data_IF_281035500382
#
_entry.id   IF_281035500382
#
_cell.length_a   1.000
_cell.length_b   1.000
_cell.length_c   1.000
_cell.angle_alpha   90.00
_cell.angle_beta   90.00
_cell.angle_gamma   90.00
#
_symmetry.space_group_name_H-M   'P 1'
#
loop_
_entity.id
_entity.type
_entity.pdbx_description
1 polymer ?
#
# COMPACT_ATOMS: atom_id res chain seq x y z
N UNK A 1 -24.07 2.36 -0.43
CA UNK A 1 -23.56 1.73 1.15
C UNK A 1 -22.75 0.61 1.01
N UNK A 2 -21.78 0.60 1.85
CA UNK A 2 -20.70 -0.50 1.87
C UNK A 2 -21.27 -1.22 3.37
N UNK A 3 -21.30 -2.21 3.31
CA UNK A 3 -21.49 -3.44 4.27
C UNK A 3 -20.22 -4.50 4.35
N UNK A 4 -19.97 -4.89 5.75
CA UNK A 4 -19.28 -5.94 5.38
C UNK A 4 -20.21 -7.72 5.17
N UNK A 5 -19.94 -8.53 4.29
CA UNK A 5 -20.94 -9.13 3.89
C UNK A 5 -20.40 -10.53 5.14
N UNK A 6 -18.69 -10.85 4.99
CA UNK A 6 -18.41 -11.97 6.46
C UNK A 6 -16.92 -11.60 6.87
N UNK A 7 -16.52 -12.28 7.43
CA UNK A 7 -15.12 -11.99 8.44
C UNK A 7 -14.02 -13.71 8.00
N UNK A 8 -13.65 -14.15 7.02
CA UNK A 8 -12.79 -14.86 6.51
C UNK A 8 -11.58 -15.56 7.43
N UNK A 9 -11.35 -16.51 8.22
CA UNK A 9 -10.34 -17.09 9.27
C UNK A 9 -8.81 -16.13 8.80
N UNK A 10 -8.67 -16.83 7.27
CA UNK A 10 -7.62 -16.60 6.38
C UNK A 10 -7.89 -15.94 4.99
N UNK A 11 -7.05 -15.84 4.75
CA UNK A 11 -6.75 -15.39 3.05
C UNK A 11 -6.46 -16.83 1.89
N UNK A 12 -6.27 -17.63 3.09
CA UNK A 12 -5.37 -19.13 1.85
C UNK A 12 -6.47 -19.32 1.45
N UNK A 13 -6.42 -20.17 -0.07
CA UNK A 13 -7.09 -20.56 -0.64
C UNK A 13 -8.25 -22.14 -0.09
N UNK A 14 -7.61 -22.81 0.60
CA UNK A 14 -8.07 -23.90 1.22
C UNK A 14 -9.74 -23.37 2.41
N UNK A 15 -9.52 -21.50 2.50
CA UNK A 15 -10.19 -21.14 3.35
C UNK A 15 -11.13 -20.32 1.88
N UNK A 16 -11.30 -19.44 1.10
CA UNK A 16 -11.57 -18.62 0.88
C UNK A 16 -12.58 -19.45 -0.49
N UNK A 17 -11.81 -20.58 -1.21
CA UNK A 17 -12.44 -21.27 -2.47
C UNK A 17 -13.49 -22.01 -1.57
N UNK A 18 -13.68 -22.93 -0.69
CA UNK A 18 -15.10 -23.48 -0.33
C UNK A 18 -16.72 -21.92 0.45
N UNK A 19 -15.61 -21.02 0.94
CA UNK A 19 -16.62 -20.28 1.26
C UNK A 19 -17.11 -19.28 -0.25
N UNK A 20 -16.12 -19.15 -1.92
CA UNK A 20 -17.32 -18.47 -2.44
C UNK A 20 -17.84 -19.35 -3.54
N UNK A 21 -17.57 -20.91 -3.41
CA UNK A 21 -18.38 -21.87 -4.27
C UNK A 21 -19.36 -21.72 -3.41
N UNK A 22 -19.49 -21.81 -2.09
CA UNK A 22 -20.63 -22.18 -1.10
C UNK A 22 -21.95 -20.78 -1.07
N UNK A 23 -21.46 -20.13 -1.52
CA UNK A 23 -22.45 -18.42 -2.16
C UNK A 23 -23.26 -19.21 -3.44
N UNK A 24 -24.59 -18.81 -3.36
CA UNK A 24 -25.00 -19.01 -4.78
C UNK A 24 -24.61 -18.62 -6.44
N UNK A 25 -25.01 -19.22 -7.33
CA UNK A 25 -24.62 -18.93 -8.48
C UNK A 25 -25.13 -17.52 -8.80
N UNK A 26 -26.44 -17.40 -8.60
CA UNK A 26 -27.30 -16.15 -8.77
C UNK A 26 -26.02 -14.46 -7.81
N UNK A 27 -25.88 -14.71 -6.89
CA UNK A 27 -25.03 -13.76 -5.81
C UNK A 27 -24.02 -13.60 -6.40
N UNK A 28 -23.23 -14.95 -7.01
CA UNK A 28 -21.63 -15.03 -7.80
C UNK A 28 -21.78 -13.74 -9.17
N UNK A 29 -22.73 -14.43 -9.82
CA UNK A 29 -22.96 -13.51 -10.75
C UNK A 29 -23.67 -12.08 -10.87
N UNK A 30 -24.13 -11.54 -10.02
CA UNK A 30 -24.31 -10.37 -9.63
C UNK A 30 -23.22 -9.36 -9.54
N UNK A 31 -22.00 -9.65 -9.31
CA UNK A 31 -20.57 -9.06 -9.26
C UNK A 31 -20.10 -8.38 -10.07
N UNK A 32 -19.74 -7.53 -9.68
CA UNK A 32 -19.49 -6.56 -11.14
C UNK A 32 -18.29 -5.89 -11.16
N UNK A 33 -17.59 -5.87 -9.90
CA UNK A 33 -15.84 -5.26 -10.23
C UNK A 33 -15.81 -6.66 -8.47
N UNK A 34 -14.32 -6.94 -8.84
CA UNK A 34 -13.45 -7.49 -7.75
C UNK A 34 -12.48 -6.85 -7.75
N UNK A 35 -12.36 -5.90 -6.63
CA UNK A 35 -11.61 -4.79 -6.34
C UNK A 35 -10.22 -5.89 -5.04
N UNK A 36 -9.42 -6.01 -5.40
CA UNK A 36 -7.92 -6.31 -4.71
C UNK A 36 -6.72 -5.96 -4.96
N UNK A 37 -5.93 -5.87 -3.42
CA UNK A 37 -4.33 -6.44 -3.71
C UNK A 37 -3.86 -6.68 -5.42
N UNK A 38 -2.86 -6.53 -5.27
CA UNK A 38 -1.60 -7.74 -6.25
C UNK A 38 -1.07 -8.92 -5.89
N UNK A 39 -2.76 -9.65 -5.40
CA UNK A 39 -2.20 -10.92 -4.83
C UNK A 39 -2.86 -11.48 -5.70
N UNK A 40 -1.94 -12.77 -6.94
CA UNK A 40 -2.55 -13.47 -7.74
C UNK A 40 -3.70 -14.30 -7.74
N UNK A 41 -4.05 -14.84 -6.88
CA UNK A 41 -5.09 -16.09 -6.61
C UNK A 41 -6.63 -15.11 -6.47
N UNK A 42 -6.33 -13.60 -5.62
CA UNK A 42 -7.76 -12.76 -6.02
C UNK A 42 -8.20 -12.51 -7.26
N UNK A 43 -7.40 -12.17 -8.09
CA UNK A 43 -7.50 -12.03 -9.51
C UNK A 43 -7.89 -13.17 -10.57
N UNK A 44 -7.43 -14.75 -9.86
CA UNK A 44 -7.48 -15.70 -10.90
C UNK A 44 -9.11 -16.55 -10.10
N UNK A 45 -9.81 -15.19 -8.88
CA UNK A 45 -11.68 -16.03 -8.60
C UNK A 45 -12.12 -15.55 -9.50
N UNK A 46 -11.71 -13.89 -10.18
CA UNK A 46 -12.78 -13.79 -11.62
C UNK A 46 -13.31 -14.97 -11.92
N UNK A 47 -12.23 -15.36 -12.48
CA UNK A 47 -12.82 -16.15 -13.90
C UNK A 47 -13.17 -17.78 -12.92
N UNK A 48 -12.84 -18.28 -11.75
CA UNK A 48 -13.08 -19.31 -11.14
C UNK A 48 -14.50 -19.19 -10.32
N UNK A 49 -14.85 -18.10 -9.76
CA UNK A 49 -15.88 -17.78 -9.07
C UNK A 49 -16.90 -16.56 -9.47
N UNK A 50 -16.67 -15.63 -10.42
CA UNK A 50 -17.33 -14.78 -10.43
C UNK A 50 -17.21 -14.03 -12.28
N UNK A 51 -17.83 -14.83 -12.65
CA UNK A 51 -17.83 -15.10 -14.16
C UNK A 51 -18.07 -13.69 -15.11
N UNK A 52 -18.61 -12.52 -14.44
CA UNK A 52 -19.25 -11.35 -14.87
C UNK A 52 -18.33 -10.27 -14.15
N UNK A 53 -17.74 -10.81 -12.94
CA UNK A 53 -16.92 -9.41 -12.73
C UNK A 53 -15.81 -9.21 -13.43
N UNK A 54 -15.16 -7.68 -13.27
CA UNK A 54 -14.33 -7.25 -13.84
C UNK A 54 -13.09 -7.47 -13.14
N UNK A 55 -11.95 -7.31 -12.73
CA UNK A 55 -11.08 -8.00 -12.20
C UNK A 55 -10.27 -5.66 -11.72
N UNK A 56 -9.90 -5.69 -10.72
CA UNK A 56 -9.89 -4.23 -10.40
C UNK A 56 -8.67 -4.52 -9.46
N UNK A 57 -7.02 -3.78 -10.06
CA UNK A 57 -6.24 -3.57 -8.98
C UNK A 57 -6.47 -2.32 -8.44
N UNK A 58 -6.07 -1.70 -6.69
CA UNK A 58 -6.33 -0.77 -6.70
C UNK A 58 -4.82 0.18 -6.92
N UNK A 59 -5.11 1.12 -7.37
CA UNK A 59 -3.44 1.42 -7.80
C UNK A 59 -3.26 2.51 -6.58
N UNK A 60 -2.83 2.36 -5.74
CA UNK A 60 -2.62 2.97 -4.32
C UNK A 60 -1.89 1.49 -4.11
N UNK A 61 -1.82 0.35 -4.38
CA UNK A 61 -1.00 -0.56 -4.20
C UNK A 61 0.43 -0.81 -4.87
N UNK A 62 -0.41 -0.38 -6.46
CA UNK A 62 0.94 -0.19 -7.61
C UNK A 62 2.01 0.95 -7.17
N UNK A 63 1.32 2.00 -6.32
CA UNK A 63 2.23 2.84 -5.97
C UNK A 63 2.90 2.80 -5.06
N UNK A 64 2.69 1.79 -4.38
CA UNK A 64 2.88 1.62 -2.95
C UNK A 64 3.94 0.43 -3.39
N UNK A 65 4.16 -0.33 -4.03
CA UNK A 65 5.22 -1.27 -4.63
C UNK A 65 6.04 -0.42 -4.99
N UNK A 66 6.35 0.60 -6.03
CA UNK A 66 7.37 1.28 -6.43
C UNK A 66 8.27 2.33 -5.36
N UNK A 67 7.45 2.76 -4.72
CA UNK A 67 7.84 3.82 -3.43
C UNK A 67 8.61 2.72 -2.09
N UNK A 68 8.32 1.26 -1.89
CA UNK A 68 8.39 0.39 -1.18
C UNK A 68 10.17 0.06 -1.46
N UNK A 69 9.97 -0.14 -3.06
CA UNK A 69 11.12 -0.64 -3.90
C UNK A 69 12.59 0.33 -3.55
N UNK A 70 11.94 2.13 -3.40
CA UNK A 70 13.30 3.10 -3.65
C UNK A 70 13.23 3.16 -2.18
N UNK A 71 12.57 2.93 -0.84
CA UNK A 71 12.70 2.93 0.15
C UNK A 71 13.51 1.71 1.00
N UNK A 72 13.58 0.70 0.12
CA UNK A 72 14.42 -0.45 0.67
C UNK A 72 15.63 0.07 -0.18
N UNK A 73 15.95 0.67 -0.83
CA UNK A 73 17.13 1.28 -1.64
C UNK A 73 17.85 2.22 -0.96
N UNK A 74 17.23 3.14 -0.17
CA UNK A 74 17.69 4.25 0.92
C UNK A 74 17.76 3.80 2.19
N UNK A 75 16.93 2.49 2.49
CA UNK A 75 17.41 2.02 3.65
C UNK A 75 18.65 0.76 3.13
N UNK A 76 19.20 0.27 2.34
CA UNK A 76 20.27 -0.13 2.53
C UNK A 76 21.54 0.96 2.43
N UNK A 77 21.59 2.06 1.47
CA UNK A 77 22.21 3.26 1.75
C UNK A 77 22.21 3.95 3.45
N UNK A 78 21.25 3.57 4.00
CA UNK A 78 21.38 4.27 5.37
C UNK A 78 22.66 2.92 6.43
N UNK A 79 21.98 1.95 5.90
CA UNK A 79 22.97 0.88 6.64
C UNK A 79 24.19 1.00 5.98
N UNK A 80 24.82 1.09 5.17
CA UNK A 80 26.05 1.05 4.57
C UNK A 80 26.74 2.55 5.27
N UNK A 81 25.86 3.75 5.56
CA UNK A 81 26.73 5.09 6.07
C UNK A 81 26.97 4.51 7.74
N UNK A 82 25.66 3.88 8.21
CA UNK A 82 25.69 3.49 9.76
C UNK A 82 26.54 2.88 10.45
N UNK A 83 27.16 1.34 9.34
CA UNK A 83 28.49 0.61 9.05
C UNK A 83 29.48 1.38 9.10
N UNK A 84 29.79 2.49 8.37
CA UNK A 84 30.79 3.20 8.22
C UNK A 84 31.56 4.41 9.24
N UNK A 85 30.20 4.84 10.31
CA UNK A 85 30.06 5.53 11.46
C UNK A 85 30.39 4.60 12.41
N UNK A 86 29.90 3.26 12.48
CA UNK A 86 30.33 2.20 13.55
C UNK A 86 32.03 2.28 13.37
N UNK A 87 32.10 1.89 12.45
CA UNK A 87 33.76 1.33 12.31
C UNK A 87 34.73 3.35 12.08
N UNK A 88 34.50 3.76 12.03
CA UNK A 88 35.39 5.18 12.58
C UNK A 88 34.91 5.07 14.09
N UNK A 89 33.84 4.70 14.59
CA UNK A 89 33.64 4.79 16.46
C UNK A 89 34.46 3.92 17.01
N UNK A 90 34.70 2.79 16.23
CA UNK A 90 35.38 1.69 16.76
C UNK A 90 36.96 2.17 16.83
N UNK A 91 37.61 2.43 15.51
CA UNK A 91 38.88 3.24 15.53
C UNK A 91 39.70 4.30 16.15
N UNK A 92 38.46 5.01 16.82
CA UNK A 92 38.55 6.11 17.53
C UNK A 92 38.77 5.90 19.10
N UNK A 93 38.14 4.86 19.58
CA UNK A 93 37.34 4.46 20.92
C UNK A 93 38.33 3.33 21.23
N UNK A 94 40.07 2.96 20.66
CA UNK A 94 41.08 2.61 20.92
C UNK A 94 41.38 2.62 22.37
N UNK A 95 41.15 4.22 23.10
CA UNK A 95 41.13 3.94 24.44
C UNK A 95 40.24 4.21 25.23
N UNK A 96 40.25 2.87 26.26
CA UNK A 96 39.06 2.42 26.88
C UNK A 96 39.02 3.76 28.27
N UNK A 97 39.92 4.34 28.18
CA UNK A 97 40.11 5.56 30.05
C UNK A 97 39.14 6.85 29.12
N UNK A 98 39.02 6.92 27.97
CA UNK A 98 39.16 8.59 27.09
C UNK A 98 37.70 7.63 25.80
N UNK A 99 36.50 7.45 26.37
CA UNK A 99 35.61 7.04 25.37
C UNK A 99 35.59 8.34 24.62
N UNK A 100 35.49 8.43 23.07
CA UNK A 100 35.20 9.58 22.51
C UNK A 100 33.92 9.19 21.51
N UNK A 101 32.65 10.10 22.28
CA UNK A 101 31.18 9.82 21.32
C UNK A 101 31.54 10.53 19.95
N UNK A 102 31.54 10.28 18.91
CA UNK A 102 31.49 10.97 17.71
C UNK A 102 29.51 11.00 17.27
N UNK A 103 29.20 12.01 16.66
CA UNK A 103 28.28 12.40 15.90
C UNK A 103 28.00 11.86 15.11
N UNK A 104 26.62 11.50 14.75
CA UNK A 104 26.29 10.63 13.51
C UNK A 104 26.64 11.47 12.19
N UNK A 105 27.16 10.98 11.25
CA UNK A 105 27.70 11.35 9.95
C UNK A 105 26.54 12.34 9.30
N UNK A 106 26.24 13.07 8.60
CA UNK A 106 25.52 14.13 7.59
C UNK A 106 24.71 13.22 7.01
N UNK A 107 25.32 12.21 6.16
CA UNK A 107 24.36 11.28 5.48
C UNK A 107 23.55 10.59 5.96
N UNK A 108 24.14 9.72 7.38
CA UNK A 108 22.91 8.95 8.31
C UNK A 108 21.78 10.09 8.78
N UNK A 109 21.75 11.35 8.77
CA UNK A 109 21.19 12.32 9.55
C UNK A 109 20.32 12.84 8.35
N UNK A 110 20.87 12.84 7.15
CA UNK A 110 20.14 13.19 6.27
C UNK A 110 18.76 12.37 5.82
N UNK A 111 19.04 10.90 5.72
CA UNK A 111 18.65 9.70 5.01
C UNK A 111 17.41 9.55 6.06
N UNK A 112 18.32 9.03 7.61
CA UNK A 112 17.08 9.00 8.23
C UNK A 112 16.03 10.09 8.90
N UNK A 113 16.20 11.66 8.71
CA UNK A 113 15.09 12.68 8.87
C UNK A 113 14.07 12.66 7.79
N UNK A 114 15.13 13.14 6.56
CA UNK A 114 14.47 13.36 5.51
C UNK A 114 14.10 12.87 4.01
N UNK A 115 14.57 11.40 4.38
CA UNK A 115 14.20 10.77 2.82
C UNK A 115 12.44 10.61 2.35
N UNK A 116 11.82 10.85 3.38
CA UNK A 116 10.08 10.89 2.96
C UNK A 116 10.43 12.03 1.74
N UNK A 117 11.12 13.22 1.09
CA UNK A 117 11.21 13.91 0.09
C UNK A 117 11.16 12.96 -0.78
N UNK A 118 11.86 12.02 -1.29
CA UNK A 118 11.73 11.33 -2.10
C UNK A 118 10.52 10.27 -1.95
N UNK A 119 9.96 9.77 -1.11
CA UNK A 119 8.85 8.77 -0.95
C UNK A 119 7.70 9.41 -1.41
N UNK A 120 7.32 10.55 -0.81
CA UNK A 120 6.28 11.09 -1.52
C UNK A 120 5.93 11.66 -2.49
N UNK A 121 4.24 11.82 -2.74
CA UNK A 121 4.47 12.40 -4.09
C UNK A 121 4.75 13.70 -3.83
N UNK A 122 5.83 14.26 -4.99
CA UNK A 122 5.85 15.44 -5.16
C UNK A 122 4.67 16.88 -4.78
N UNK A 123 3.86 16.53 -5.49
CA UNK A 123 2.50 17.52 -5.38
C UNK A 123 2.10 17.45 -3.81
N UNK A 124 2.02 16.49 -2.98
CA UNK A 124 1.85 16.69 -1.48
C UNK A 124 3.09 16.92 -0.33
N UNK A 125 4.54 17.40 -1.24
CA UNK A 125 5.12 17.97 -0.37
C UNK A 125 4.58 19.44 -0.32
N UNK A 126 5.40 20.50 1.17
CA UNK A 126 5.11 21.18 0.92
C UNK A 126 6.38 21.86 1.39
N UNK A 127 6.91 22.51 0.57
CA UNK A 127 8.30 23.02 0.41
C UNK A 127 8.13 24.36 0.96
N UNK A 128 9.08 24.37 2.48
CA UNK A 128 9.41 25.89 3.10
C UNK A 128 10.49 26.62 2.23
N UNK A 129 10.56 27.59 1.58
CA UNK A 129 11.50 28.82 1.29
C UNK A 129 12.24 29.07 2.43
N UNK A 130 11.42 29.20 3.70
CA UNK A 130 11.97 30.19 4.38
C UNK A 130 12.88 29.11 5.18
N UNK A 131 14.35 30.02 5.54
CA UNK A 131 15.80 28.66 5.91
C UNK A 131 15.14 28.47 7.56
N UNK A 132 15.66 27.80 8.25
CA UNK A 132 15.35 27.62 9.35
C UNK A 132 16.99 27.03 9.88
N UNK A 133 17.18 27.03 11.10
CA UNK A 133 18.40 26.73 11.74
C UNK A 133 18.46 25.15 11.84
N UNK A 134 19.49 24.59 11.09
CA UNK A 134 19.42 22.87 11.59
C UNK A 134 20.71 22.86 12.32
N UNK A 135 20.15 21.66 13.77
CA UNK A 135 20.51 21.76 15.06
C UNK A 135 21.86 20.98 14.29
N UNK A 136 21.97 20.02 13.25
CA UNK A 136 22.78 19.00 12.96
C UNK A 136 23.65 20.02 12.20
N UNK A 137 23.03 20.81 10.93
CA UNK A 137 24.68 20.91 10.18
C UNK A 137 25.05 22.34 11.11
N UNK A 138 24.22 23.49 11.88
CA UNK A 138 24.70 24.91 12.53
C UNK A 138 24.10 25.57 11.58
N UNK A 139 23.68 25.24 10.30
CA UNK A 139 23.36 26.38 9.26
C UNK A 139 21.76 26.46 9.32
N UNK A 140 21.56 27.95 8.28
CA UNK A 140 20.41 28.00 7.84
C UNK A 140 19.79 27.04 6.74
N UNK A 141 19.01 26.24 6.71
CA UNK A 141 18.51 25.22 5.84
C UNK A 141 16.98 25.15 5.67
N UNK A 142 16.74 24.98 4.05
CA UNK A 142 15.27 25.07 3.96
C UNK A 142 15.08 23.84 3.57
N UNK A 143 13.36 23.21 2.91
CA UNK A 143 13.53 21.71 2.14
C UNK A 143 14.33 21.58 0.57
N UNK A 144 14.44 22.71 0.52
CA UNK A 144 14.89 22.30 -1.51
C UNK A 144 16.57 21.89 -0.60
N UNK A 145 16.97 22.57 0.47
CA UNK A 145 18.46 22.19 0.89
C UNK A 145 18.85 20.69 1.03
N UNK A 146 17.18 20.64 2.04
CA UNK A 146 17.56 18.95 2.39
C UNK A 146 17.39 17.99 1.16
N UNK A 147 16.22 18.52 0.43
CA UNK A 147 15.99 17.70 -1.29
C UNK A 147 17.30 17.48 -2.02
N UNK A 148 18.27 18.45 -2.16
CA UNK A 148 19.70 18.53 -2.77
C UNK A 148 20.61 17.99 -1.76
N UNK A 149 20.52 17.92 -0.59
CA UNK A 149 21.95 17.00 0.25
C UNK A 149 21.06 15.24 -0.17
N UNK A 150 19.90 14.93 -0.54
CA UNK A 150 19.50 13.62 -1.04
C UNK A 150 20.67 13.10 -1.79
N UNK A 151 20.11 13.97 -3.25
CA UNK A 151 20.67 13.64 -4.15
C UNK A 151 22.49 13.91 -4.92
N UNK A 152 22.64 14.37 -3.48
CA UNK A 152 24.59 14.54 -3.14
C UNK A 152 25.34 13.07 -2.56
N UNK A 153 24.21 12.66 -1.42
CA UNK A 153 24.65 11.17 -1.09
C UNK A 153 24.42 10.34 -2.01
N UNK A 154 23.46 10.51 -3.00
CA UNK A 154 23.51 9.62 -4.19
C UNK A 154 22.59 10.37 -5.37
N UNK A 155 22.92 10.42 -6.70
CA UNK A 155 22.20 11.02 -7.57
C UNK A 155 21.30 10.69 -8.42
N UNK A 156 21.16 8.86 -8.63
CA UNK A 156 20.43 7.94 -8.22
C UNK A 156 18.94 8.29 -7.54
N UNK A 157 19.04 8.93 -6.66
CA UNK A 157 17.61 9.64 -5.60
C UNK A 157 17.16 10.13 -6.81
N UNK A 158 17.42 11.19 -7.41
CA UNK A 158 16.84 12.17 -8.47
C UNK A 158 15.88 11.21 -9.49
N UNK A 159 16.60 10.36 -9.75
CA UNK A 159 16.31 9.64 -11.21
C UNK A 159 14.90 8.88 -10.66
N UNK A 160 14.80 7.97 -9.30
CA UNK A 160 14.28 7.13 -8.82
C UNK A 160 12.93 8.09 -8.38
N UNK A 161 13.33 9.39 -7.89
CA UNK A 161 11.90 10.19 -7.87
C UNK A 161 11.42 10.68 -9.16
N UNK A 162 11.87 11.08 -10.07
CA UNK A 162 11.35 11.44 -11.23
C UNK A 162 10.71 10.17 -12.34
N UNK A 163 11.45 9.27 -11.65
CA UNK A 163 10.52 8.14 -12.84
C UNK A 163 9.10 7.51 -11.80
N UNK A 164 9.61 7.68 -10.25
CA UNK A 164 8.24 7.09 -9.31
C UNK A 164 7.41 8.67 -9.87
N UNK A 165 7.22 9.64 -9.75
CA UNK A 165 6.56 10.79 -10.27
C UNK A 165 5.67 10.97 -12.17
N UNK A 166 6.73 9.83 -12.37
CA UNK A 166 5.96 9.69 -13.81
C UNK A 166 4.78 8.41 -13.79
N UNK A 167 4.53 7.82 -13.06
CA UNK A 167 3.51 6.59 -12.40
C UNK A 167 2.50 7.87 -11.83
N UNK A 168 2.68 8.53 -10.71
CA UNK A 168 1.83 9.39 -10.01
C UNK A 168 1.00 10.21 -10.89
N UNK A 169 1.98 10.79 -11.76
CA UNK A 169 0.91 11.84 -13.01
C UNK A 169 0.15 10.99 -13.99
N UNK A 170 0.59 9.73 -14.49
CA UNK A 170 -0.03 8.93 -15.43
C UNK A 170 -1.55 8.49 -14.37
N UNK A 171 -1.37 8.36 -13.28
CA UNK A 171 -2.45 7.71 -12.20
C UNK A 171 -3.25 9.24 -11.72
N UNK A 172 -2.80 10.34 -11.66
CA UNK A 172 -3.48 11.61 -11.30
C UNK A 172 -4.55 11.99 -12.65
N UNK A 173 -3.80 11.85 -13.84
CA UNK A 173 -3.93 12.36 -15.52
C UNK A 173 -5.45 11.40 -15.82
N UNK A 174 -5.30 10.18 -15.54
CA UNK A 174 -6.37 9.32 -16.55
C UNK A 174 -7.74 8.46 -15.42
N UNK A 175 -8.22 9.43 -14.30
CA UNK A 175 -9.10 9.61 -14.04
C UNK A 175 -10.45 9.61 -14.12
N UNK A 176 -11.51 8.31 -14.67
CA UNK A 176 -12.41 8.54 -15.60
C UNK A 176 -12.14 8.28 -16.96
N UNK A 177 -10.63 8.04 -17.18
CA UNK A 177 -10.10 8.00 -18.69
C UNK A 177 -9.83 5.98 -18.89
N UNK A 178 -10.14 5.12 -18.35
CA UNK A 178 -9.74 3.80 -19.02
C UNK A 178 -8.87 3.63 -20.56
N UNK A 179 -9.81 4.56 -21.56
CA UNK A 179 -9.37 4.39 -22.63
C UNK A 179 -7.39 5.15 -23.15
N UNK A 180 -7.56 6.22 -22.39
CA UNK A 180 -6.29 6.71 -22.69
C UNK A 180 -5.41 5.99 -21.35
N UNK A 181 -5.53 5.65 -20.35
CA UNK A 181 -4.84 4.80 -19.06
C UNK A 181 -4.33 3.66 -19.86
N UNK A 182 -5.16 2.89 -20.99
CA UNK A 182 -4.20 1.81 -21.94
C UNK A 182 -3.23 2.15 -22.51
N UNK A 183 -3.68 3.33 -23.41
CA UNK A 183 -2.27 3.89 -24.28
C UNK A 183 -1.04 4.43 -22.96
N UNK A 184 -1.52 5.59 -22.67
CA UNK A 184 -0.67 5.82 -22.03
C UNK A 184 0.44 4.78 -20.63
N UNK A 185 -0.04 3.78 -20.56
CA UNK A 185 0.70 2.72 -19.62
C UNK A 185 1.11 1.73 -20.47
N UNK A 186 1.18 1.87 -21.59
CA UNK A 186 1.74 1.06 -22.63
C UNK A 186 3.50 1.86 -23.01
N UNK A 187 3.70 3.59 -22.92
CA UNK A 187 4.22 4.26 -23.11
C UNK A 187 5.18 4.08 -21.95
N UNK A 188 4.86 3.99 -20.73
CA UNK A 188 4.99 4.01 -18.90
C UNK A 188 6.53 2.25 -19.51
N UNK A 189 5.39 1.48 -19.47
CA UNK A 189 6.21 0.50 -19.69
C UNK A 189 7.79 0.34 -20.34
N UNK A 190 7.01 0.90 -21.42
CA UNK A 190 8.57 0.99 -22.37
C UNK A 190 9.43 1.71 -21.98
N UNK A 191 9.31 2.94 -21.04
CA UNK A 191 9.95 3.88 -20.44
C UNK A 191 11.03 2.86 -19.49
N UNK A 192 10.01 2.29 -18.20
CA UNK A 192 11.03 1.83 -17.21
C UNK A 192 11.46 0.59 -17.79
N UNK A 193 11.50 -0.35 -19.02
CA UNK A 193 11.92 -1.47 -19.80
C UNK A 193 13.37 -1.04 -20.16
N UNK A 194 13.48 0.41 -20.46
CA UNK A 194 14.76 0.94 -20.74
C UNK A 194 15.33 1.42 -19.36
N UNK A 195 14.97 1.60 -18.57
CA UNK A 195 15.61 1.90 -16.95
C UNK A 195 16.95 1.09 -16.83
N UNK A 196 17.85 2.04 -16.54
CA UNK A 196 19.09 1.41 -16.02
C UNK A 196 19.23 0.66 -14.91
N UNK A 197 18.47 1.03 -14.07
CA UNK A 197 17.67 0.41 -12.81
C UNK A 197 16.77 -0.72 -12.68
N UNK A 198 17.21 -1.73 -12.16
CA UNK A 198 16.32 -3.59 -11.40
C UNK A 198 15.32 -3.14 -11.35
N UNK A 199 15.28 -2.26 -10.44
CA UNK A 199 13.38 -1.85 -9.81
C UNK A 199 12.84 -1.68 -10.64
N UNK A 200 12.92 -0.57 -11.45
CA UNK A 200 12.21 -0.07 -12.73
C UNK A 200 11.96 -1.15 -13.42
N UNK A 201 12.39 -2.07 -14.15
CA UNK A 201 12.47 -2.76 -15.18
C UNK A 201 11.72 -3.77 -14.49
N UNK A 202 11.67 -4.09 -13.02
CA UNK A 202 10.89 -5.20 -12.74
C UNK A 202 9.07 -4.40 -11.99
N UNK A 203 9.23 -3.42 -12.10
CA UNK A 203 8.32 -2.09 -12.07
C UNK A 203 7.34 -2.80 -13.33
N UNK A 204 8.26 -2.80 -14.66
CA UNK A 204 7.71 -2.75 -15.64
C UNK A 204 6.66 -3.98 -15.90
N UNK A 205 7.64 -5.10 -15.57
CA UNK A 205 7.26 -6.49 -15.26
C UNK A 205 5.65 -6.64 -14.87
N UNK A 206 5.36 -5.90 -13.71
CA UNK A 206 4.51 -5.93 -12.78
C UNK A 206 3.67 -5.33 -13.43
N UNK A 207 3.90 -3.63 -13.90
CA UNK A 207 2.64 -3.08 -14.70
C UNK A 207 1.88 -4.04 -15.82
N UNK A 208 2.87 -4.71 -16.79
CA UNK A 208 2.50 -5.64 -17.57
C UNK A 208 1.69 -6.55 -17.05
N UNK A 209 1.89 -7.48 -16.17
CA UNK A 209 1.04 -8.36 -16.05
C UNK A 209 -0.08 -8.04 -15.29
N UNK A 210 -0.26 -6.96 -14.63
CA UNK A 210 -1.25 -6.33 -13.78
C UNK A 210 -2.42 -5.05 -14.67
N UNK A 211 -1.86 -5.31 -16.32
CA UNK A 211 -2.40 -4.08 -17.18
C UNK A 211 -3.48 -3.74 -17.06
N UNK A 212 -4.43 -5.02 -17.29
CA UNK A 212 -5.56 -4.83 -17.64
C UNK A 212 -6.51 -4.33 -16.34
N UNK A 213 -6.37 -5.32 -15.03
CA UNK A 213 -6.84 -4.67 -14.02
C UNK A 213 -6.28 -3.65 -13.21
N UNK A 214 -5.43 -2.74 -13.56
CA UNK A 214 -4.84 -1.57 -13.47
C UNK A 214 -5.79 -0.39 -14.21
N UNK A 215 -5.95 -0.69 -15.16
CA UNK A 215 -6.86 0.12 -16.55
C UNK A 215 -8.20 0.16 -15.92
N UNK A 216 -9.00 -0.92 -15.10
CA UNK A 216 -10.04 -0.99 -14.78
C UNK A 216 -10.27 -0.17 -13.28
N UNK A 217 -9.04 -0.16 -12.52
CA UNK A 217 -9.32 0.95 -11.63
C UNK A 217 -9.71 2.43 -12.18
N UNK A 218 -9.60 2.58 -13.17
CA UNK A 218 -9.94 4.11 -13.97
C UNK A 218 -11.18 4.25 -14.08
N UNK A 219 -11.84 3.76 -13.93
CA UNK A 219 -13.53 3.15 -14.08
C UNK A 219 -14.16 3.94 -12.87
N UNK A 220 -15.07 4.91 -13.46
CA UNK A 220 -15.76 5.60 -12.24
C UNK A 220 -16.87 4.89 -12.08
N UNK A 221 -17.26 5.19 -10.93
CA UNK A 221 -18.46 4.38 -10.15
C UNK A 221 -19.38 5.61 -9.56
N UNK A 222 -20.82 5.72 -9.42
CA UNK A 222 -21.82 6.38 -8.65
C UNK A 222 -21.46 5.64 -6.90
N UNK A 223 -21.20 6.89 -5.88
CA UNK A 223 -20.94 6.01 -4.88
C UNK A 223 -21.94 7.13 -4.27
N UNK A 224 -22.80 6.84 -3.00
CA UNK A 224 -23.32 7.45 -1.95
C UNK A 224 -22.87 7.79 -0.72
N UNK A 225 -23.03 8.75 -0.26
CA UNK A 225 -21.82 8.87 0.84
C UNK A 225 -22.34 10.20 1.40
N UNK A 226 -23.00 10.68 3.01
CA UNK A 226 -23.25 12.09 3.44
C UNK A 226 -24.41 12.28 2.55
N UNK A 227 -25.69 11.48 2.32
CA UNK A 227 -26.65 12.02 0.99
C UNK A 227 -26.51 12.65 -0.15
N UNK A 228 -25.48 12.21 -0.55
CA UNK A 228 -24.77 13.22 -1.86
C UNK A 228 -24.65 12.10 -2.87
N UNK A 229 -24.61 11.49 -4.10
CA UNK A 229 -24.49 11.20 -4.98
C UNK A 229 -22.95 11.60 -5.49
N UNK A 230 -21.69 10.87 -5.69
CA UNK A 230 -20.38 11.37 -6.69
C UNK A 230 -19.95 9.95 -7.30
N UNK A 231 -19.14 10.35 -8.06
CA UNK A 231 -18.09 9.82 -8.60
C UNK A 231 -16.90 9.13 -8.13
N UNK A 232 -16.87 8.46 -8.15
CA UNK A 232 -15.51 8.15 -7.42
C UNK A 232 -14.69 6.33 -8.58
N UNK A 233 -13.27 6.95 -8.14
CA UNK A 233 -12.63 5.33 -8.92
C UNK A 233 -13.03 4.27 -8.09
N UNK A 234 -12.90 3.24 -8.45
CA UNK A 234 -12.96 1.73 -7.45
C UNK A 234 -11.43 2.09 -6.83
N UNK A 235 -11.67 1.52 -6.12
CA UNK A 235 -10.48 1.89 -4.72
C UNK A 235 -10.96 0.01 -3.47
N UNK A 236 -9.78 0.24 -3.43
CA UNK A 236 -10.16 -1.04 -2.01
C UNK A 236 -9.71 0.34 -0.37
N UNK A 237 -10.13 1.34 -0.28
CA UNK A 237 -10.53 1.84 0.55
C UNK A 237 -11.65 1.88 1.75
N UNK A 238 -12.63 1.08 1.07
CA UNK A 238 -13.85 0.60 2.23
C UNK A 238 -13.38 -0.60 2.66
N UNK A 239 -12.73 -1.52 2.16
CA UNK A 239 -12.31 -2.87 2.81
C UNK A 239 -11.10 -2.96 4.10
N UNK A 240 -10.57 -1.93 3.38
CA UNK A 240 -9.01 -1.16 4.03
C UNK A 240 -9.83 -0.27 5.62
N UNK A 241 -10.58 0.11 5.43
CA UNK A 241 -11.35 0.74 6.99
C UNK A 241 -12.13 -0.40 7.68
N UNK A 242 -12.61 -1.32 7.18
CA UNK A 242 -13.10 -2.32 7.67
C UNK A 242 -11.94 -3.07 8.16
N UNK A 243 -10.92 -3.69 7.53
CA UNK A 243 -9.82 -4.06 7.60
C UNK A 243 -8.94 -3.72 9.26
N UNK A 244 -9.01 -2.26 9.27
CA UNK A 244 -8.82 -1.72 10.22
C UNK A 244 -9.10 -1.83 11.87
N UNK A 245 -11.09 -2.09 11.46
CA UNK A 245 -11.53 -2.41 12.63
C UNK A 245 -11.23 -3.52 13.05
N UNK A 246 -10.97 -4.67 12.14
CA UNK A 246 -10.99 -5.93 13.10
C UNK A 246 -9.08 -5.50 13.62
N UNK A 247 -8.56 -4.83 13.36
CA UNK A 247 -7.38 -4.74 14.47
C UNK A 247 -8.00 -4.32 15.25
N UNK A 248 -8.28 -2.98 15.62
CA UNK A 248 -9.08 -2.46 16.73
C UNK A 248 -9.58 -3.43 17.51
N UNK A 249 -10.65 -3.63 17.12
CA UNK A 249 -11.83 -4.91 17.86
C UNK A 249 -10.61 -6.02 18.36
N UNK A 250 -9.87 -6.53 18.01
CA UNK A 250 -8.73 -7.30 18.23
C UNK A 250 -7.88 -6.77 19.50
N UNK A 251 -7.20 -5.49 19.26
CA UNK A 251 -6.86 -4.70 20.29
C UNK A 251 -7.76 -4.23 21.57
N UNK A 252 -8.73 -4.00 21.50
CA UNK A 252 -9.46 -3.51 22.55
C UNK A 252 -10.13 -5.14 23.23
N UNK A 253 -10.65 -6.00 22.47
CA UNK A 253 -10.83 -7.40 23.45
C UNK A 253 -9.56 -8.00 24.09
N UNK A 254 -8.38 -7.90 24.36
CA UNK A 254 -7.16 -8.30 24.92
C UNK A 254 -6.09 -9.86 24.23
N UNK A 255 -7.67 -9.60 22.78
CA UNK A 255 -7.39 -11.27 22.29
C UNK A 255 -8.94 -11.99 22.06
N UNK A 256 -9.23 -12.85 21.57
CA UNK A 256 -10.00 -13.77 21.17
C UNK A 256 -9.27 -14.99 21.18
N UNK A 257 -9.81 -15.99 21.76
CA UNK A 257 -9.43 -17.67 21.46
C UNK A 257 -10.07 -18.40 20.63
N UNK A 258 -11.50 -17.93 20.77
CA UNK A 258 -12.14 -18.35 19.56
C UNK A 258 -12.47 -17.71 18.46
N UNK A 259 -12.68 -17.67 17.43
CA UNK A 259 -12.99 -17.17 15.90
C UNK A 259 -14.41 -16.75 15.74
N UNK A 260 -15.11 -17.82 16.26
CA UNK A 260 -16.60 -17.56 15.89
C UNK A 260 -17.31 -16.48 16.65
N UNK A 261 -16.72 -16.59 17.44
CA UNK A 261 -17.43 -15.39 18.93
C UNK A 261 -16.71 -13.96 17.97
N UNK A 262 -15.48 -14.39 18.06
CA UNK A 262 -15.03 -13.06 17.04
C UNK A 262 -15.40 -12.49 16.24
N UNK A 263 -15.68 -13.15 15.21
CA UNK A 263 -16.18 -13.07 13.98
C UNK A 263 -17.65 -12.56 14.08
N UNK A 264 -18.80 -13.01 14.85
CA UNK A 264 -19.60 -12.90 15.40
C UNK A 264 -19.91 -11.14 15.65
N UNK A 265 -18.66 -11.02 17.11
CA UNK A 265 -18.69 -9.56 17.33
C UNK A 265 -18.48 -8.68 16.20
N UNK A 266 -17.33 -8.64 15.31
CA UNK A 266 -16.88 -7.98 14.18
C UNK A 266 -18.41 -7.52 13.24
N UNK A 267 -18.98 -8.56 12.98
CA UNK A 267 -19.92 -8.62 12.30
C UNK A 267 -21.27 -7.90 12.68
N UNK A 268 -21.37 -7.94 14.04
CA UNK A 268 -22.60 -6.86 14.62
C UNK A 268 -22.11 -5.96 14.58
N UNK A 269 -21.06 -5.46 14.60
CA UNK A 269 -20.19 -4.27 15.05
C UNK A 269 -20.15 -3.61 13.80
N UNK A 270 -20.37 -4.25 12.88
CA UNK A 270 -20.18 -3.26 11.28
C UNK A 270 -21.08 -3.44 10.23
N UNK A 271 -22.17 -3.73 10.77
CA UNK A 271 -23.56 -4.27 10.26
C UNK A 271 -23.88 -2.59 10.13
N UNK A 272 -24.78 -1.95 9.16
CA UNK A 272 -25.29 -1.14 9.13
C UNK A 272 -26.63 -0.91 9.24
N UNK A 273 -27.31 -2.19 9.18
CA UNK A 273 -28.76 -2.38 9.74
C UNK A 273 -28.73 -3.12 11.28
N UNK A 274 -29.58 -2.63 12.08
CA UNK A 274 -29.59 -3.15 13.40
C UNK A 274 -30.25 -4.77 13.29
N UNK A 275 -29.79 -5.69 13.73
CA UNK A 275 -30.06 -6.70 13.96
C UNK A 275 -31.50 -6.93 14.64
N UNK A 276 -32.59 -6.50 14.14
CA UNK A 276 -34.14 -6.92 14.96
C UNK A 276 -34.03 -8.33 15.20
N UNK A 277 -34.37 -8.36 16.34
CA UNK A 277 -34.62 -9.98 16.71
C UNK A 277 -34.12 -11.31 16.38
N UNK A 278 -32.73 -11.61 16.84
CA UNK A 278 -32.15 -12.93 17.34
C UNK A 278 -32.01 -13.82 16.30
N UNK A 279 -32.88 -13.84 15.28
CA UNK A 279 -33.38 -15.05 14.57
C UNK A 279 -31.95 -14.38 13.22
N UNK A 280 -31.06 -14.49 13.19
CA UNK A 280 -30.41 -14.75 11.94
C UNK A 280 -30.54 -16.40 11.37
N UNK A 281 -31.50 -16.36 10.03
CA UNK A 281 -31.32 -17.82 9.37
C UNK A 281 -30.27 -18.12 8.44
N UNK A 282 -29.06 -17.54 8.93
CA UNK A 282 -27.63 -18.00 8.72
C UNK A 282 -27.04 -19.32 9.37
N UNK A 283 -27.49 -20.39 8.59
CA UNK A 283 -26.53 -21.54 9.53
C UNK A 283 -25.27 -21.18 9.27
N UNK A 284 -24.62 -21.32 9.94
CA UNK A 284 -22.92 -20.75 9.69
C UNK A 284 -22.37 -22.88 8.92
N UNK A 285 -22.30 -22.21 7.99
CA UNK A 285 -21.41 -23.78 7.40
C UNK A 285 -20.13 -24.01 8.23
N UNK A 286 -20.58 -24.89 9.37
CA UNK A 286 -18.81 -25.47 10.00
C UNK A 286 -18.29 -26.03 9.71
N UNK A 287 -17.79 -25.66 8.85
CA UNK A 287 -15.73 -25.82 8.06
C UNK A 287 -15.05 -26.03 8.95
N UNK A 288 -15.13 -26.56 10.38
CA UNK A 288 -13.83 -26.50 11.13
C UNK A 288 -13.64 -27.47 12.67
N UNK A 289 -12.73 -28.09 12.24
CA UNK A 289 -12.28 -28.93 13.62
C UNK A 289 -11.53 -27.72 14.45
N UNK A 290 -11.21 -27.64 15.60
CA UNK A 290 -10.48 -27.55 16.19
C UNK A 290 -9.65 -27.13 16.09
N UNK A 291 -8.78 -26.49 15.37
CA UNK A 291 -6.85 -26.13 15.56
C UNK A 291 -6.96 -24.89 15.81
N UNK A 292 -6.03 -25.08 17.14
CA UNK A 292 -5.46 -24.11 17.90
C UNK A 292 -5.42 -22.53 17.36
N UNK A 293 -5.66 -21.29 17.93
CA UNK A 293 -5.46 -19.92 17.50
C UNK A 293 -3.91 -19.79 18.12
#
# INVERSE_FOLDING_TARGET
MTFTIDLLRSRRMNVTEPYFTSLPPEERNSVKYLISDMYNPYISYVDKYFPNAVPVVDSFHVLQWVTRSIDNYMRQLLKKYKQRDRERQEQLTSDPLHPVQLPISDEVYILQKYRWLILSNQSNIRYHSDPRMDQHFHVLMNTYDYEDWLFHIDSNLKDFRDLKEQYVLFNSRNGGNPIAARTEIDELIVVYKKSSYEMFRDFAILLEKYKDPIINSFIMVEKVGNGKIYDSRLSNGPIESINRKVKDLKRLGRGFRNFEHFRNRFLYATRSAPVLNGVSDYNPVTYFEEDEF
#
